data_IF_580377030709
#
_entry.id   IF_580377030709
#
_cell.length_a   1.000
_cell.length_b   1.000
_cell.length_c   1.000
_cell.angle_alpha   90.00
_cell.angle_beta   90.00
_cell.angle_gamma   90.00
#
_symmetry.space_group_name_H-M   'P 1'
#
loop_
_entity.id
_entity.type
_entity.pdbx_description
1 polymer ?
#
# COMPACT_ATOMS: atom_id res chain seq x y z
N UNK A 1 -1.06 4.32 16.63
CA UNK A 1 -1.03 2.89 15.96
C UNK A 1 -2.06 3.02 14.43
N UNK A 2 -1.96 2.85 13.71
CA UNK A 2 -2.98 2.52 12.42
C UNK A 2 -3.76 1.53 12.98
N UNK A 3 -5.30 1.76 13.02
CA UNK A 3 -6.42 0.85 12.96
C UNK A 3 -6.01 -0.36 12.03
N UNK A 4 -5.95 -1.26 11.80
CA UNK A 4 -6.29 -2.25 11.25
C UNK A 4 -7.61 -2.35 10.72
N UNK A 5 -7.75 -3.28 9.11
CA UNK A 5 -8.92 -3.48 9.03
C UNK A 5 -9.06 -4.87 9.57
N UNK A 6 -10.59 -5.35 9.61
CA UNK A 6 -11.02 -6.54 10.10
C UNK A 6 -10.89 -7.55 8.93
N UNK A 7 -10.05 -8.21 9.38
CA UNK A 7 -9.81 -9.78 8.35
C UNK A 7 -11.40 -10.21 8.17
N UNK A 8 -11.52 -11.13 7.16
CA UNK A 8 -12.79 -12.00 6.70
C UNK A 8 -13.79 -11.10 6.72
N UNK A 9 -13.89 -9.71 5.77
CA UNK A 9 -14.81 -8.89 4.90
C UNK A 9 -14.18 -8.41 3.92
N UNK A 10 -14.33 -8.11 2.56
CA UNK A 10 -13.80 -7.83 1.69
C UNK A 10 -14.08 -6.30 2.18
N UNK A 11 -12.31 -5.51 1.29
CA UNK A 11 -11.91 -4.18 1.44
C UNK A 11 -11.38 -3.55 0.14
N UNK A 12 -11.72 -2.61 -0.16
CA UNK A 12 -11.38 -1.84 -1.08
C UNK A 12 -9.94 -1.07 -1.02
N UNK A 13 -8.97 -1.43 -1.45
CA UNK A 13 -7.43 -0.61 -1.19
C UNK A 13 -7.02 -0.09 -2.53
N UNK A 14 -7.29 1.69 -2.69
CA UNK A 14 -6.40 2.20 -3.72
C UNK A 14 -5.90 3.29 -3.72
N UNK A 15 -5.12 3.21 -4.22
CA UNK A 15 -3.79 4.23 -4.68
C UNK A 15 -4.20 4.88 -5.98
N UNK A 16 -4.17 6.81 -5.27
CA UNK A 16 -4.03 7.17 -6.72
C UNK A 16 -2.92 8.42 -7.04
N UNK A 17 -2.66 8.93 -7.85
CA UNK A 17 -1.82 10.01 -8.29
C UNK A 17 -1.70 10.56 -8.65
N UNK A 18 -2.38 12.09 -8.14
CA UNK A 18 -2.97 13.03 -9.01
C UNK A 18 -2.10 14.15 -9.34
N UNK A 19 -1.65 14.03 -10.62
CA UNK A 19 -0.77 14.86 -11.25
C UNK A 19 -1.45 16.22 -12.56
N UNK A 20 -2.79 16.48 -12.08
CA UNK A 20 -3.66 17.20 -12.68
C UNK A 20 -2.90 18.66 -12.99
N UNK A 21 -2.62 19.20 -11.27
CA UNK A 21 -1.58 20.54 -11.81
C UNK A 21 -0.18 20.76 -12.09
N UNK A 22 0.29 19.72 -12.82
CA UNK A 22 1.61 19.81 -14.07
C UNK A 22 2.50 20.40 -13.38
N UNK A 23 2.86 19.95 -12.33
CA UNK A 23 4.50 19.81 -11.93
C UNK A 23 4.26 21.41 -10.82
N UNK A 24 3.28 22.41 -10.40
CA UNK A 24 3.07 23.21 -9.37
C UNK A 24 2.97 22.36 -8.34
N UNK A 25 3.87 21.74 -7.63
CA UNK A 25 4.51 21.57 -6.21
C UNK A 25 3.24 21.08 -5.35
N UNK A 26 1.80 20.74 -6.33
CA UNK A 26 0.41 20.54 -5.56
C UNK A 26 -0.27 18.81 -6.35
N UNK A 27 1.24 18.40 -6.91
CA UNK A 27 0.97 16.89 -7.16
C UNK A 27 0.53 16.18 -5.91
N UNK A 28 0.02 14.95 -5.61
CA UNK A 28 -0.19 14.06 -4.28
C UNK A 28 -0.01 12.84 -4.67
N UNK A 29 0.08 11.61 -3.82
CA UNK A 29 -0.43 10.23 -4.06
C UNK A 29 -1.16 10.27 -2.60
N UNK A 30 -2.32 9.89 -2.64
CA UNK A 30 -3.35 9.26 -1.85
C UNK A 30 -3.11 8.12 -1.69
N UNK A 31 -3.43 7.02 -0.75
CA UNK A 31 -3.87 5.86 -0.15
C UNK A 31 -5.09 5.98 0.50
N UNK A 32 -5.85 4.96 0.04
CA UNK A 32 -7.24 4.83 0.63
C UNK A 32 -7.72 3.54 1.18
N UNK A 33 -8.46 3.03 2.51
CA UNK A 33 -9.00 2.21 2.50
C UNK A 33 -10.91 2.55 2.68
N UNK A 34 -11.59 1.77 1.67
CA UNK A 34 -12.47 1.44 1.58
C UNK A 34 -13.01 3.23 1.45
N UNK A 35 -12.35 3.70 0.32
CA UNK A 35 -12.76 5.26 -0.26
C UNK A 35 -12.06 5.97 1.27
N UNK A 36 -11.80 5.99 1.81
CA UNK A 36 -11.68 6.83 3.13
C UNK A 36 -9.83 7.09 3.14
N UNK A 37 -9.52 8.46 2.29
CA UNK A 37 -7.68 8.81 2.81
C UNK A 37 -6.84 8.18 4.08
N UNK A 38 -6.15 7.27 4.05
CA UNK A 38 -4.97 7.22 5.40
C UNK A 38 -4.07 7.80 5.43
N UNK A 39 -3.84 8.01 3.97
CA UNK A 39 -2.11 8.55 3.79
C UNK A 39 -2.38 9.23 2.52
N UNK A 40 -1.64 10.35 2.76
CA UNK A 40 -1.28 11.60 1.22
C UNK A 40 0.12 11.74 1.40
N UNK A 41 0.77 11.68 0.64
CA UNK A 41 2.12 12.09 0.36
C UNK A 41 2.16 13.19 -0.94
N UNK A 42 2.45 14.54 -0.60
CA UNK A 42 2.56 15.67 -1.38
C UNK A 42 4.32 15.99 -1.79
N UNK A 43 4.18 16.24 -3.49
CA UNK A 43 5.22 16.67 -3.89
C UNK A 43 5.94 16.94 -3.03
N UNK A 44 5.76 18.09 -2.36
CA UNK A 44 6.90 18.93 -1.35
C UNK A 44 7.79 17.80 -0.49
N UNK A 45 6.74 16.69 -0.03
CA UNK A 45 7.42 16.21 1.55
C UNK A 45 9.15 15.48 0.94
N UNK A 46 9.19 14.59 -0.32
CA UNK A 46 10.63 14.21 -0.70
C UNK A 46 11.74 14.80 -0.36
N UNK A 47 11.27 16.37 -0.57
CA UNK A 47 12.07 17.31 -0.27
C UNK A 47 13.00 17.44 -1.73
N UNK A 48 13.13 16.36 -3.12
CA UNK A 48 14.01 15.84 -3.97
C UNK A 48 12.78 16.08 -4.96
N UNK A 49 12.83 16.98 -5.94
CA UNK A 49 12.24 17.00 -7.16
C UNK A 49 12.51 15.68 -8.24
N UNK A 50 13.66 15.32 -8.31
CA UNK A 50 14.00 13.82 -9.10
C UNK A 50 13.72 12.60 -8.23
N UNK A 51 13.56 12.82 -7.02
CA UNK A 51 12.71 11.38 -6.32
C UNK A 51 11.48 11.24 -6.81
N UNK A 52 10.26 12.60 -6.72
CA UNK A 52 9.19 12.58 -7.00
C UNK A 52 9.18 12.25 -8.42
N UNK A 53 9.71 12.67 -9.30
CA UNK A 53 9.21 12.58 -10.94
C UNK A 53 9.28 10.85 -10.99
N UNK A 54 10.37 9.99 -10.18
CA UNK A 54 10.57 8.41 -10.56
C UNK A 54 9.45 8.07 -9.97
N UNK A 55 8.91 8.65 -8.87
CA UNK A 55 7.52 8.24 -7.88
C UNK A 55 6.55 8.39 -8.42
N UNK A 56 6.06 9.39 -9.63
CA UNK A 56 4.91 9.88 -9.74
C UNK A 56 4.65 9.76 -11.27
N UNK A 57 5.57 9.99 -11.96
CA UNK A 57 5.83 10.05 -13.43
C UNK A 57 6.15 7.99 -13.79
N UNK A 58 6.86 7.67 -13.10
CA UNK A 58 7.37 6.35 -14.43
C UNK A 58 6.29 5.04 -13.87
N UNK A 59 6.86 4.95 -15.40
CA UNK A 59 5.55 3.46 -15.08
C UNK A 59 5.65 2.07 -14.18
N UNK A 60 4.02 2.13 -13.79
CA UNK A 60 4.46 0.77 -12.58
C UNK A 60 3.99 -0.41 -13.09
N UNK A 61 3.80 -1.38 -12.11
CA UNK A 61 3.51 -2.59 -12.36
C UNK A 61 2.42 -2.83 -11.19
N UNK A 62 1.77 -3.88 -10.96
CA UNK A 62 1.13 -3.94 -10.09
C UNK A 62 1.27 -5.47 -9.33
N UNK A 63 2.06 -5.81 -8.15
CA UNK A 63 2.49 -6.77 -7.77
C UNK A 63 1.76 -7.03 -6.71
N UNK A 64 0.77 -8.39 -6.62
CA UNK A 64 -0.14 -9.20 -5.31
C UNK A 64 0.56 -10.44 -4.84
N UNK A 65 1.26 -10.47 -3.80
CA UNK A 65 2.00 -11.43 -2.83
C UNK A 65 1.63 -11.19 -1.52
N UNK A 66 1.69 -12.68 -0.99
CA UNK A 66 2.25 -12.92 0.12
C UNK A 66 3.44 -13.32 0.90
N UNK A 67 4.14 -12.50 1.72
CA UNK A 67 5.17 -12.97 2.09
C UNK A 67 5.14 -13.21 3.43
N UNK A 68 5.82 -14.36 3.85
CA UNK A 68 5.80 -15.08 5.11
C UNK A 68 7.13 -14.35 5.97
N UNK A 69 6.92 -13.96 7.43
CA UNK A 69 8.12 -13.24 7.69
C UNK A 69 8.84 -12.21 6.93
N UNK A 70 10.14 -11.89 7.60
CA UNK A 70 11.23 -11.04 7.60
C UNK A 70 10.89 -9.95 8.22
N UNK A 71 11.61 -8.54 8.19
CA UNK A 71 11.77 -7.46 9.02
C UNK A 71 10.48 -6.81 9.25
N UNK A 72 9.70 -6.85 8.43
CA UNK A 72 8.43 -6.24 8.38
C UNK A 72 7.68 -6.83 9.40
N UNK A 73 7.82 -8.62 9.40
CA UNK A 73 6.39 -8.83 10.20
C UNK A 73 7.32 -8.90 11.95
N UNK A 74 8.50 -8.90 11.71
CA UNK A 74 9.32 -9.32 12.94
C UNK A 74 9.14 -7.86 13.68
N UNK A 75 9.12 -7.10 12.57
CA UNK A 75 8.56 -5.54 13.81
C UNK A 75 7.49 -5.15 14.45
N UNK A 76 6.74 -5.45 13.92
CA UNK A 76 5.75 -5.63 14.17
C UNK A 76 5.23 -6.73 15.18
N UNK A 77 5.76 -8.09 15.28
CA UNK A 77 5.44 -8.88 16.25
C UNK A 77 5.90 -8.79 17.27
N UNK A 78 6.93 -7.69 17.37
CA UNK A 78 8.06 -7.33 18.39
C UNK A 78 9.10 -8.45 18.82
N UNK A 79 8.88 -9.48 18.05
CA UNK A 79 9.92 -11.09 17.74
C UNK A 79 10.09 -11.54 16.73
N UNK A 80 11.93 -12.17 16.28
CA UNK A 80 11.70 -12.80 15.04
C UNK A 80 10.33 -14.07 14.66
N UNK A 81 10.14 -13.62 13.82
CA UNK A 81 8.58 -14.60 13.04
C UNK A 81 9.36 -16.05 12.80
N UNK A 82 10.51 -15.96 13.14
CA UNK A 82 11.09 -17.90 13.05
C UNK A 82 10.28 -18.43 14.25
N UNK A 83 10.60 -17.55 15.88
CA UNK A 83 9.81 -18.65 16.75
C UNK A 83 8.13 -18.41 16.79
N UNK A 84 7.51 -17.46 15.98
CA UNK A 84 5.83 -17.88 15.76
C UNK A 84 5.80 -18.76 14.89
N UNK A 85 5.59 -20.43 14.86
CA UNK A 85 4.90 -21.17 14.18
C UNK A 85 4.05 -20.42 13.33
N UNK A 86 4.50 -20.21 12.04
CA UNK A 86 3.48 -20.11 11.22
C UNK A 86 2.93 -20.95 10.63
N UNK A 87 1.93 -21.51 11.78
CA UNK A 87 1.46 -23.01 11.69
C UNK A 87 -0.23 -22.64 11.17
N UNK A 88 -0.69 -21.52 10.98
CA UNK A 88 -2.08 -21.77 9.59
C UNK A 88 -1.95 -21.50 8.62
N UNK A 89 -1.15 -22.31 7.94
CA UNK A 89 -1.19 -22.90 6.79
C UNK A 89 -2.60 -23.99 6.56
N UNK A 90 -3.76 -23.49 5.98
CA UNK A 90 -5.14 -23.73 5.48
C UNK A 90 -6.22 -22.23 5.35
N UNK A 91 -7.16 -23.15 5.39
CA UNK A 91 -8.75 -22.00 4.78
C UNK A 91 -8.44 -20.86 5.78
N UNK A 92 -8.55 -19.47 5.29
CA UNK A 92 -8.27 -18.35 5.96
C UNK A 92 -6.93 -17.55 5.75
N UNK A 93 -5.73 -18.23 5.37
CA UNK A 93 -4.35 -18.13 4.85
C UNK A 93 -4.15 -17.63 3.71
N UNK A 94 -5.38 -17.38 3.27
CA UNK A 94 -5.04 -17.12 1.73
C UNK A 94 -5.35 -15.37 1.63
N UNK A 95 -4.52 -14.88 0.80
CA UNK A 95 -5.26 -13.45 0.40
C UNK A 95 -6.33 -13.93 -1.08
N UNK A 96 -7.18 -13.40 -0.80
CA UNK A 96 -8.38 -13.24 -2.23
C UNK A 96 -8.76 -11.98 -2.83
N UNK A 97 -8.56 -11.58 -3.81
CA UNK A 97 -9.18 -10.40 -4.73
C UNK A 97 -10.04 -10.76 -5.53
N UNK A 98 -11.08 -10.17 -5.23
CA UNK A 98 -12.50 -10.10 -6.59
C UNK A 98 -11.44 -9.26 -7.73
N UNK A 99 -11.26 -8.56 -7.62
CA UNK A 99 -10.67 -7.84 -8.84
C UNK A 99 -9.69 -6.76 -8.71
N UNK A 100 -9.28 -6.49 -9.97
CA UNK A 100 -7.83 -5.51 -9.93
C UNK A 100 -8.56 -4.58 -11.29
N UNK A 101 -8.49 -2.47 -11.08
CA UNK A 101 -8.94 -1.98 -11.42
C UNK A 101 -7.86 -1.38 -11.53
N UNK A 102 -7.70 -0.28 -12.68
CA UNK A 102 -6.62 0.97 -13.56
C UNK A 102 -7.54 1.66 -13.90
N UNK A 103 -7.79 2.52 -13.49
CA UNK A 103 -8.30 4.01 -14.46
C UNK A 103 -7.04 5.20 -14.81
N UNK A 104 -7.94 5.78 -16.14
CA UNK A 104 -7.09 6.58 -16.29
C UNK A 104 -7.90 8.01 -17.00
N UNK A 105 -7.27 9.51 -16.77
CA UNK A 105 -8.18 10.32 -16.73
C UNK A 105 -7.48 11.39 -17.26
#
# INVERSE_FOLDING_TARGET
>A
MSESVRRGLWHTYSWEVDRRAGGNDTESMTWAIDGVPKWTLRQSDPGDAGAWQVLAADRKMVLFKVAVGGAFADAVAGAASRRLQTRRCGRGAAMEGDYVAVYAS
#
